data_IF_738980683176
#
_entry.id   IF_738980683176
#
_cell.length_a   1.000
_cell.length_b   1.000
_cell.length_c   1.000
_cell.angle_alpha   90.00
_cell.angle_beta   90.00
_cell.angle_gamma   90.00
#
_symmetry.space_group_name_H-M   'P 1'
#
loop_
_entity.id
_entity.type
_entity.pdbx_description
1 polymer ?
#
# COMPACT_ATOMS: atom_id res chain seq x y z
N UNK A 1 10.68 -4.91 -8.56
CA UNK A 1 11.84 -5.03 -7.43
C UNK A 1 11.55 -3.54 -6.39
N UNK A 2 12.30 -2.18 -7.01
CA UNK A 2 12.36 -1.44 -6.49
C UNK A 2 11.20 -0.85 -5.51
N UNK A 3 9.75 -0.71 -5.76
CA UNK A 3 8.72 -0.71 -4.93
C UNK A 3 8.52 -1.32 -4.38
N UNK A 4 8.40 -3.03 -4.49
CA UNK A 4 8.19 -3.75 -3.25
C UNK A 4 9.41 -3.44 -2.16
N UNK A 5 11.01 -3.36 -2.74
CA UNK A 5 11.93 -3.24 -1.73
C UNK A 5 11.48 -1.85 -0.82
N UNK A 6 11.18 -0.95 -1.28
CA UNK A 6 10.76 0.18 -0.59
C UNK A 6 9.82 0.06 0.55
N UNK A 7 8.68 -0.85 0.49
CA UNK A 7 7.46 -1.34 1.03
C UNK A 7 7.98 -1.66 2.03
N UNK A 8 9.14 -3.28 1.71
CA UNK A 8 9.76 -3.94 2.81
C UNK A 8 10.39 -3.39 3.81
N UNK A 9 11.54 -2.58 3.07
CA UNK A 9 12.21 -1.86 4.24
C UNK A 9 11.43 -0.54 5.15
N UNK A 10 10.15 -0.32 4.93
CA UNK A 10 9.58 0.56 5.79
C UNK A 10 8.91 -0.44 6.53
N UNK A 11 8.42 -1.17 6.45
CA UNK A 11 7.81 -2.16 7.11
C UNK A 11 8.81 -2.96 8.31
N UNK A 12 9.65 -3.09 7.59
CA UNK A 12 10.69 -4.31 8.48
C UNK A 12 11.19 -3.30 9.46
N UNK A 13 11.41 -1.60 9.22
CA UNK A 13 12.21 -0.87 9.71
C UNK A 13 11.61 0.70 10.14
N UNK A 14 10.33 0.39 10.49
CA UNK A 14 9.46 1.67 10.95
C UNK A 14 10.08 2.61 11.90
N UNK A 15 11.18 2.54 12.51
CA UNK A 15 12.02 3.28 13.59
C UNK A 15 13.10 3.93 12.64
N UNK A 16 13.57 3.28 11.28
CA UNK A 16 14.04 4.49 10.39
C UNK A 16 13.24 4.93 9.31
N UNK A 17 12.50 4.63 8.67
CA UNK A 17 11.88 5.10 7.57
C UNK A 17 10.50 5.27 8.15
N UNK A 18 9.62 6.24 7.77
CA UNK A 18 8.10 7.20 8.16
C UNK A 18 7.86 7.11 6.73
N UNK A 19 8.21 6.94 5.56
CA UNK A 19 7.12 6.76 4.28
C UNK A 19 7.95 5.93 3.00
N UNK A 20 7.24 5.31 2.20
CA UNK A 20 7.54 4.83 1.13
C UNK A 20 6.94 5.47 -0.06
N UNK A 21 7.60 4.86 -0.96
CA UNK A 21 7.00 5.22 -2.49
C UNK A 21 7.10 4.14 -3.18
N UNK A 22 5.77 3.07 -3.45
CA UNK A 22 6.10 1.96 -4.09
C UNK A 22 5.21 2.14 -5.68
N UNK A 23 6.10 1.96 -6.46
CA UNK A 23 6.20 1.97 -8.19
C UNK A 23 5.86 0.98 -8.85
N UNK A 24 4.85 0.38 -8.62
CA UNK A 24 4.49 -0.61 -9.74
C UNK A 24 5.43 -1.92 -9.08
N UNK A 25 4.91 -1.99 -7.38
CA UNK A 25 5.69 -2.83 -7.00
C UNK A 25 4.84 -4.31 -6.70
N UNK A 26 5.55 -5.39 -6.98
CA UNK A 26 5.13 -6.81 -6.54
C UNK A 26 4.46 -6.94 -4.82
N UNK A 27 3.70 -7.69 -4.87
CA UNK A 27 3.10 -8.31 -3.29
C UNK A 27 4.48 -8.74 -2.15
N UNK A 28 5.24 -8.97 -2.97
CA UNK A 28 6.38 -9.86 -2.00
C UNK A 28 7.48 -9.55 -2.95
N UNK A 29 8.81 -9.96 -2.70
CA UNK A 29 10.13 -9.79 -3.42
C UNK A 29 9.72 -11.44 -3.98
N UNK A 30 10.46 -11.36 -5.35
CA UNK A 30 10.05 -12.48 -5.83
C UNK A 30 11.05 -12.80 -6.86
N UNK A 31 11.41 -14.25 -7.57
CA UNK A 31 12.15 -14.65 -8.46
C UNK A 31 11.42 -16.00 -9.00
N UNK A 32 10.20 -15.39 -9.48
CA UNK A 32 9.15 -16.64 -10.09
C UNK A 32 8.15 -16.40 -9.07
N UNK A 33 7.27 -17.84 -9.05
CA UNK A 33 6.36 -18.19 -8.37
C UNK A 33 6.91 -17.93 -6.99
N UNK A 34 6.12 -18.10 -5.61
CA UNK A 34 6.39 -18.29 -4.44
C UNK A 34 7.07 -19.58 -4.03
N UNK A 35 7.24 -20.25 -4.09
CA UNK A 35 7.78 -21.80 -4.32
C UNK A 35 9.37 -21.69 -4.86
N UNK A 36 9.33 -21.62 -6.37
CA UNK A 36 10.24 -20.60 -6.85
C UNK A 36 11.01 -19.97 -6.18
N UNK A 37 10.55 -18.76 -5.94
CA UNK A 37 11.26 -17.78 -5.01
C UNK A 37 11.59 -18.20 -3.38
N UNK A 38 11.35 -18.98 -2.97
CA UNK A 38 11.47 -20.01 -1.66
C UNK A 38 12.56 -20.00 -1.91
N UNK A 39 12.56 -21.44 -3.06
CA UNK A 39 13.93 -22.15 -3.51
C UNK A 39 15.33 -21.15 -3.66
N UNK A 40 14.99 -20.33 -4.60
CA UNK A 40 16.45 -19.51 -5.05
C UNK A 40 16.67 -18.25 -4.61
N UNK A 41 15.76 -17.21 -3.53
CA UNK A 41 16.04 -16.87 -2.56
C UNK A 41 16.65 -17.30 -1.18
N UNK A 42 15.81 -18.21 -0.45
CA UNK A 42 15.83 -18.55 0.51
C UNK A 42 16.61 -20.25 0.81
N UNK A 43 17.13 -20.41 -0.21
CA UNK A 43 17.23 -21.95 -0.06
C UNK A 43 16.58 -22.93 0.01
N UNK A 44 15.00 -22.59 0.09
CA UNK A 44 13.84 -23.60 0.58
C UNK A 44 13.48 -23.22 2.12
N UNK A 45 14.36 -22.25 2.83
CA UNK A 45 13.65 -21.97 3.75
C UNK A 45 12.49 -21.02 3.37
N UNK A 46 11.35 -21.20 4.41
CA UNK A 46 10.21 -20.56 3.79
C UNK A 46 9.80 -19.39 5.54
N UNK A 47 10.52 -19.81 6.48
CA UNK A 47 10.33 -19.05 7.37
C UNK A 47 11.03 -17.61 7.69
N UNK A 48 12.21 -18.33 6.27
CA UNK A 48 13.59 -16.65 6.28
C UNK A 48 12.31 -16.26 5.06
N UNK A 49 11.91 -16.68 3.85
CA UNK A 49 11.22 -15.81 3.21
C UNK A 49 9.71 -14.84 3.71
N UNK A 50 9.53 -15.50 4.83
CA UNK A 50 8.54 -15.04 5.53
C UNK A 50 8.50 -14.09 6.58
N UNK A 51 10.02 -13.49 6.93
CA UNK A 51 10.79 -12.45 7.47
C UNK A 51 10.98 -11.19 6.47
N UNK A 52 10.50 -11.47 5.01
CA UNK A 52 10.44 -10.46 4.05
C UNK A 52 9.62 -10.20 2.97
N UNK A 53 8.71 -11.44 3.48
CA UNK A 53 7.39 -10.50 2.92
C UNK A 53 6.61 -9.83 3.72
N UNK A 54 6.51 -8.40 3.01
CA UNK A 54 5.49 -7.06 3.52
C UNK A 54 4.10 -7.52 4.36
N UNK A 55 3.08 -8.29 3.24
CA UNK A 55 1.99 -8.82 4.50
C UNK A 55 2.11 -9.38 5.55
N UNK A 56 3.02 -10.47 5.64
CA UNK A 56 3.54 -10.96 6.77
C UNK A 56 4.09 -10.34 8.05
N UNK A 57 5.24 -9.51 7.49
CA UNK A 57 6.03 -8.36 8.32
C UNK A 57 4.63 -7.21 8.97
N UNK A 58 3.92 -6.95 8.29
CA UNK A 58 2.47 -6.08 8.73
C UNK A 58 1.75 -6.55 10.01
N UNK A 59 1.42 -7.76 9.13
CA UNK A 59 0.47 -8.77 10.20
C UNK A 59 1.28 -9.01 11.79
N UNK A 60 2.32 -9.50 11.61
CA UNK A 60 3.48 -9.78 12.99
C UNK A 60 3.94 -8.37 13.35
N UNK A 61 4.13 -7.69 12.99
CA UNK A 61 4.45 -6.17 13.75
C UNK A 61 3.28 -5.48 14.28
N UNK A 62 1.59 -5.71 13.44
CA UNK A 62 0.77 -5.03 14.51
C UNK A 62 0.70 -3.70 14.47
N UNK A 63 -0.02 -2.68 15.06
CA UNK A 63 -0.07 -1.23 15.14
C UNK A 63 1.31 -0.26 14.73
N UNK A 64 1.53 0.22 13.40
CA UNK A 64 2.61 0.96 12.95
C UNK A 64 1.60 2.49 13.46
N UNK A 65 3.44 3.35 13.75
CA UNK A 65 2.67 4.89 14.40
C UNK A 65 3.46 5.52 13.11
N UNK A 66 3.00 6.46 12.83
CA UNK A 66 3.91 7.55 11.93
C UNK A 66 4.38 7.00 10.61
N UNK A 67 3.75 5.86 10.04
CA UNK A 67 4.27 5.25 8.49
C UNK A 67 2.94 5.50 7.62
N UNK A 68 4.30 6.17 6.75
CA UNK A 68 3.28 6.23 5.44
C UNK A 68 3.32 6.19 4.33
N UNK A 69 2.48 5.61 3.06
CA UNK A 69 2.84 5.15 1.84
C UNK A 69 2.17 5.43 1.07
N UNK A 70 2.70 5.44 -0.18
CA UNK A 70 2.37 5.70 -1.49
C UNK A 70 2.08 4.84 -2.70
N UNK A 71 1.52 4.15 -3.28
CA UNK A 71 1.19 2.89 -3.87
C UNK A 71 0.98 3.40 -5.29
N UNK A 72 1.46 3.68 -6.10
CA UNK A 72 1.08 3.57 -8.12
C UNK A 72 1.24 2.59 -8.32
N UNK A 73 -0.17 2.82 -9.68
CA UNK A 73 -0.29 1.92 -9.84
C UNK A 73 -0.55 2.64 -11.65
N UNK A 74 -0.45 1.70 -13.10
CA UNK A 74 -0.60 2.22 -13.99
C UNK A 74 -2.03 2.09 -14.38
N UNK A 75 -2.91 3.19 -15.08
CA UNK A 75 -4.06 3.70 -15.16
C UNK A 75 -4.12 2.96 -16.35
N UNK A 76 -3.02 2.20 -17.63
CA UNK A 76 -3.48 1.28 -18.51
C UNK A 76 -3.49 -0.21 -18.13
N UNK A 77 -3.50 0.13 -17.44
CA UNK A 77 -3.82 -1.53 -16.71
C UNK A 77 -5.59 -2.36 -16.72
N UNK A 78 -5.74 -3.08 -17.30
CA UNK A 78 -7.61 -2.98 -17.29
C UNK A 78 -8.37 -2.31 -16.41
N UNK A 79 -9.26 -1.82 -16.88
CA UNK A 79 -10.19 -1.07 -16.18
C UNK A 79 -11.14 -2.38 -15.25
N UNK A 80 -10.84 -3.61 -15.89
CA UNK A 80 -11.85 -4.84 -15.23
C UNK A 80 -11.08 -5.25 -13.97
N UNK A 81 -9.92 -5.25 -13.81
CA UNK A 81 -8.58 -5.66 -12.51
C UNK A 81 -8.78 -4.33 -12.05
N UNK A 82 -9.05 -3.24 -12.34
CA UNK A 82 -9.54 -1.81 -11.63
C UNK A 82 -11.04 -2.49 -10.37
N UNK A 83 -11.62 -2.94 -11.32
CA UNK A 83 -13.12 -2.88 -10.51
C UNK A 83 -13.08 -4.07 -9.42
N UNK A 84 -12.69 -4.74 -9.87
CA UNK A 84 -12.62 -6.06 -9.13
C UNK A 84 -11.84 -5.85 -7.68
N UNK A 85 -11.22 -4.76 -7.10
CA UNK A 85 -10.21 -4.84 -5.99
C UNK A 85 -11.68 -3.94 -5.52
N UNK A 86 -12.02 -2.83 -6.16
CA UNK A 86 -13.08 -1.78 -5.87
C UNK A 86 -13.88 -2.35 -4.54
N UNK A 87 -14.73 -3.57 -4.97
CA UNK A 87 -15.59 -3.96 -4.99
C UNK A 87 -15.71 -4.97 -3.73
N UNK A 88 -14.62 -5.91 -3.18
CA UNK A 88 -14.27 -6.88 -2.12
C UNK A 88 -13.81 -6.08 -1.02
N UNK A 89 -15.08 -6.83 -0.08
CA UNK A 89 -15.10 -6.41 1.39
C UNK A 89 -13.55 -7.02 1.69
N UNK A 90 -13.17 -5.92 2.86
CA UNK A 90 -11.92 -6.29 3.64
C UNK A 90 -11.18 -7.46 3.56
N UNK A 91 -12.01 -8.44 4.31
CA UNK A 91 -11.87 -10.20 4.34
C UNK A 91 -11.44 -10.55 3.13
N UNK A 92 -12.20 -10.35 2.17
CA UNK A 92 -12.64 -10.91 0.48
C UNK A 92 -11.17 -10.72 -0.07
N UNK A 93 -10.65 -9.21 0.06
CA UNK A 93 -9.45 -8.86 -0.18
C UNK A 93 -8.04 -9.29 -0.17
N UNK A 94 -7.62 -9.51 1.83
CA UNK A 94 -6.80 -10.54 2.27
C UNK A 94 -6.73 -11.76 1.39
N UNK A 95 -7.29 -12.33 1.39
CA UNK A 95 -7.71 -13.66 0.59
C UNK A 95 -7.23 -13.86 -1.01
N UNK A 96 -8.32 -12.70 -1.80
CA UNK A 96 -7.81 -12.75 -3.16
C UNK A 96 -6.57 -11.68 -3.77
N UNK A 97 -5.92 -11.02 -2.47
CA UNK A 97 -4.44 -10.66 -2.45
C UNK A 97 -3.18 -11.87 -2.44
N UNK A 98 -3.91 -12.44 -1.10
CA UNK A 98 -2.82 -13.89 -1.17
C UNK A 98 -3.00 -14.97 -2.46
N UNK A 99 -4.05 -14.81 -2.81
CA UNK A 99 -4.09 -15.88 -4.42
C UNK A 99 -3.35 -15.15 -5.74
N UNK A 100 -3.82 -13.69 -5.82
CA UNK A 100 -3.06 -12.83 -6.86
C UNK A 100 -1.57 -12.72 -6.50
N UNK A 101 -1.29 -12.74 -5.12
CA UNK A 101 0.28 -12.91 -5.10
C UNK A 101 1.11 -14.11 -5.84
N UNK A 102 -0.15 -15.11 -5.78
CA UNK A 102 0.80 -16.34 -6.60
C UNK A 102 0.96 -15.78 -7.92
N UNK A 103 0.85 -14.68 -8.89
CA UNK A 103 0.64 -14.36 -9.84
C UNK A 103 1.60 -13.16 -9.90
N UNK A 104 3.36 -13.35 -9.90
CA UNK A 104 3.59 -11.69 -9.88
C UNK A 104 3.46 -10.39 -10.43
N UNK A 105 2.89 -10.79 -11.59
CA UNK A 105 2.39 -9.42 -12.61
C UNK A 105 1.01 -8.55 -12.02
N UNK A 106 0.87 -9.23 -10.67
CA UNK A 106 -0.99 -8.65 -10.78
C UNK A 106 -0.25 -7.24 -9.57
N UNK A 107 0.12 -5.96 -10.00
CA UNK A 107 0.60 -5.29 -8.89
C UNK A 107 0.01 -4.21 -9.07
N UNK A 108 -1.18 -3.96 -9.26
CA UNK A 108 -2.98 -3.19 -9.02
C UNK A 108 -3.24 -4.16 -7.30
N UNK A 109 -3.41 -5.44 -7.52
CA UNK A 109 -3.81 -6.08 -6.52
C UNK A 109 -2.99 -6.35 -5.25
N UNK A 110 -1.69 -6.15 -5.66
CA UNK A 110 -0.52 -5.98 -4.50
C UNK A 110 -0.92 -4.76 -4.11
N UNK A 111 -1.01 -3.35 -4.55
CA UNK A 111 -1.18 -2.12 -3.96
C UNK A 111 -2.42 -2.18 -3.98
N UNK A 112 -3.41 -2.86 -4.46
CA UNK A 112 -4.76 -2.37 -2.84
C UNK A 112 -4.59 -3.51 -1.98
N UNK A 113 -4.23 -4.57 -1.94
CA UNK A 113 -4.08 -5.67 -1.01
C UNK A 113 -2.83 -5.56 -0.01
N UNK A 114 -2.00 -4.46 0.14
CA UNK A 114 -1.27 -4.10 0.77
C UNK A 114 -1.75 -2.43 1.66
N UNK A 115 -2.14 -1.52 0.82
CA UNK A 115 -2.45 -0.77 1.37
C UNK A 115 -3.78 -0.82 2.60
N UNK A 116 -4.56 -1.39 2.24
CA UNK A 116 -5.65 -2.47 2.64
C UNK A 116 -5.42 -2.74 4.42
N UNK A 117 -4.12 -4.19 3.95
CA UNK A 117 -3.73 -4.78 5.30
C UNK A 117 -2.96 -2.93 5.91
N UNK A 118 -2.30 -3.11 5.33
CA UNK A 118 -0.97 -0.95 6.01
C UNK A 118 -2.37 -0.35 6.87
N UNK A 119 -3.67 0.06 6.04
CA UNK A 119 -4.41 0.83 7.03
C UNK A 119 -5.11 0.38 8.06
N UNK A 120 -5.42 -0.67 8.31
CA UNK A 120 -5.99 -1.77 9.19
C UNK A 120 -4.57 -2.02 10.28
N UNK A 121 -3.26 -1.59 9.43
CA UNK A 121 -2.19 -1.75 11.06
C UNK A 121 -1.59 -0.32 10.94
N UNK A 122 -2.34 0.47 10.89
CA UNK A 122 -1.76 1.99 11.40
C UNK A 122 -1.08 2.60 10.34
N UNK A 123 -0.87 2.00 9.40
CA UNK A 123 0.07 2.77 8.27
C UNK A 123 -1.14 3.89 7.26
N UNK A 124 -1.04 4.84 7.11
CA UNK A 124 -1.73 6.02 6.02
C UNK A 124 -0.80 5.35 5.06
N UNK A 125 -1.58 5.11 3.71
CA UNK A 125 -1.47 4.90 2.32
C UNK A 125 -2.68 5.23 1.33
N UNK A 126 -2.30 5.25 0.49
CA UNK A 126 -3.44 5.82 -0.73
C UNK A 126 -2.83 4.93 -2.09
N UNK A 127 -3.36 4.58 -3.00
CA UNK A 127 -3.39 3.58 -4.35
C UNK A 127 -3.52 4.84 -5.17
N UNK A 128 -2.62 5.24 -6.10
CA UNK A 128 -2.98 6.06 -6.82
C UNK A 128 -2.27 5.90 -8.18
N UNK A 129 -3.58 5.93 -9.31
CA UNK A 129 -3.34 6.13 -10.86
C UNK A 129 -2.65 6.64 -11.26
N UNK A 130 -1.68 6.72 -12.02
CA UNK A 130 -0.71 7.76 -12.98
C UNK A 130 -1.06 6.74 -14.61
N UNK A 131 -1.15 7.52 -15.10
CA UNK A 131 -1.21 7.44 -16.67
C UNK A 131 0.48 6.57 -17.37
N UNK A 132 0.28 5.97 -18.00
CA UNK A 132 1.57 5.27 -18.89
C UNK A 132 1.32 3.46 -18.27
N UNK A 133 2.38 3.00 -18.89
CA UNK A 133 3.00 1.91 -18.99
C UNK A 133 3.97 1.61 -17.52
N UNK A 134 4.28 0.09 -17.30
CA UNK A 134 5.18 0.12 -16.41
C UNK A 134 6.43 0.09 -16.98
N UNK A 135 6.94 1.16 -17.45
CA UNK A 135 8.17 1.72 -17.90
C UNK A 135 9.03 3.01 -17.15
N UNK A 136 10.19 3.14 -17.61
CA UNK A 136 10.88 4.33 -16.91
C UNK A 136 9.94 5.99 -16.88
N UNK A 137 9.44 5.86 -17.92
CA UNK A 137 8.46 7.43 -18.18
C UNK A 137 7.58 7.31 -17.26
N UNK A 138 6.90 6.17 -16.86
CA UNK A 138 5.95 6.22 -16.03
C UNK A 138 6.70 6.34 -14.41
N UNK A 139 8.00 5.76 -14.20
CA UNK A 139 8.31 5.79 -12.79
C UNK A 139 9.14 7.01 -12.44
N UNK A 140 9.48 8.00 -13.77
CA UNK A 140 9.62 9.45 -13.53
C UNK A 140 8.69 10.46 -13.09
N UNK A 141 7.04 10.11 -13.87
CA UNK A 141 5.81 10.77 -13.46
C UNK A 141 5.42 10.66 -12.37
N UNK A 142 5.35 9.36 -11.82
CA UNK A 142 5.21 8.81 -10.23
C UNK A 142 5.84 9.46 -9.47
N UNK A 143 7.39 9.67 -9.57
CA UNK A 143 8.48 10.02 -8.49
C UNK A 143 8.10 11.90 -8.51
N UNK A 144 8.10 11.92 -9.51
CA UNK A 144 7.50 13.72 -10.05
C UNK A 144 6.47 14.15 -9.00
N UNK A 145 5.21 13.46 -9.42
CA UNK A 145 4.09 13.45 -8.84
C UNK A 145 3.92 13.34 -6.98
N UNK A 146 4.48 12.43 -6.71
CA UNK A 146 4.64 12.06 -5.53
C UNK A 146 5.73 13.02 -4.49
N UNK A 147 6.56 13.28 -4.99
CA UNK A 147 7.94 14.13 -4.53
C UNK A 147 7.04 15.62 -3.43
N UNK A 148 6.34 16.51 -3.79
CA UNK A 148 5.99 17.25 -2.59
C UNK A 148 5.21 16.50 -1.53
N UNK A 149 4.34 15.52 -1.54
CA UNK A 149 4.05 14.67 -0.33
C UNK A 149 5.36 14.03 0.47
N UNK A 150 6.12 13.22 -0.28
CA UNK A 150 7.48 12.73 0.33
C UNK A 150 8.15 13.87 0.75
N UNK A 151 8.69 14.88 -0.25
CA UNK A 151 9.12 15.86 0.55
C UNK A 151 8.56 16.56 2.01
N UNK A 152 6.84 16.61 2.02
CA UNK A 152 6.55 17.33 3.42
C UNK A 152 6.44 15.86 4.19
N UNK A 153 6.19 14.56 4.15
CA UNK A 153 6.41 13.91 4.97
C UNK A 153 7.77 13.78 5.89
N UNK A 154 8.96 13.71 4.41
CA UNK A 154 10.68 13.98 5.48
C UNK A 154 10.32 15.21 6.44
N UNK A 155 9.94 16.19 6.92
CA UNK A 155 10.09 17.31 7.25
C UNK A 155 11.11 18.12 6.53
N UNK A 156 10.92 18.33 4.83
CA UNK A 156 11.91 19.04 4.76
C UNK A 156 11.73 20.63 4.82
N UNK A 157 12.56 21.21 5.55
CA UNK A 157 12.85 22.56 5.24
C UNK A 157 11.58 23.70 4.61
N UNK A 158 10.73 24.10 4.83
CA UNK A 158 9.79 25.34 3.77
C UNK A 158 8.86 24.43 2.85
N UNK A 159 9.02 22.92 2.87
CA UNK A 159 7.84 22.14 2.56
C UNK A 159 6.72 22.07 3.40
N UNK A 160 5.80 22.48 3.01
CA UNK A 160 4.44 22.00 4.29
C UNK A 160 4.07 20.02 4.13
N UNK A 161 3.45 20.03 4.87
CA UNK A 161 3.07 18.49 4.83
C UNK A 161 1.52 18.34 3.94
N UNK A 162 1.64 17.59 2.93
CA UNK A 162 0.31 17.45 1.95
C UNK A 162 -0.46 16.14 2.46
N UNK A 163 -1.51 16.03 2.25
CA UNK A 163 -2.18 14.48 2.56
C UNK A 163 -1.67 14.28 1.45
N UNK A 164 -2.08 12.56 1.80
CA UNK A 164 -1.99 11.45 0.79
C UNK A 164 -3.34 11.92 -0.58
N UNK A 165 -3.68 11.75 -1.45
CA UNK A 165 -4.40 11.94 -2.47
C UNK A 165 -5.44 10.90 -2.20
N UNK A 166 -6.80 11.08 -2.15
CA UNK A 166 -7.81 10.37 -1.68
C UNK A 166 -7.92 10.03 -0.34
N UNK A 167 -7.25 10.43 0.85
CA UNK A 167 -6.96 10.42 2.07
C UNK A 167 -8.41 11.09 2.52
N UNK A 168 -9.19 11.65 1.76
CA UNK A 168 -10.31 12.53 2.34
C UNK A 168 -11.53 11.59 2.30
N UNK A 169 -11.83 10.73 1.57
CA UNK A 169 -12.62 9.25 1.87
C UNK A 169 -13.02 8.42 3.01
N UNK A 170 -12.34 8.49 3.92
CA UNK A 170 -12.49 8.06 5.74
C UNK A 170 -12.81 9.23 6.53
N UNK A 171 -13.74 10.01 6.45
CA UNK A 171 -14.24 11.28 6.93
C UNK A 171 -15.15 9.63 7.73
N UNK A 172 -15.38 9.80 9.16
CA UNK A 172 -15.75 9.05 9.76
C UNK A 172 -17.74 9.64 9.83
N UNK A 173 -18.33 8.75 9.99
CA UNK A 173 -19.89 9.68 9.54
C UNK A 173 -20.25 10.56 10.82
N UNK A 174 -19.77 11.67 10.70
CA UNK A 174 -20.33 12.56 11.76
C UNK A 174 -21.43 12.58 12.45
N UNK A 175 -21.64 11.87 14.05
CA UNK A 175 -22.90 11.26 14.28
C UNK A 175 -23.90 12.60 14.33
N UNK A 176 -25.08 11.87 14.26
CA UNK A 176 -26.53 12.36 14.04
C UNK A 176 -26.55 12.88 15.42
N UNK A 177 -26.72 14.58 15.23
CA UNK A 177 -26.87 14.96 16.91
C UNK A 177 -28.24 14.80 16.98
N UNK A 178 -28.28 14.39 17.94
CA UNK A 178 -29.38 13.66 18.63
C UNK A 178 -30.33 15.24 19.22
N UNK A 179 -31.04 15.85 18.56
CA UNK A 179 -31.97 17.33 19.33
C UNK A 179 -32.98 16.75 20.06
N UNK A 180 -32.61 16.92 21.63
CA UNK A 180 -32.96 16.96 22.51
C UNK A 180 -35.09 17.30 22.37
N UNK A 181 -36.07 16.39 22.26
CA UNK A 181 -37.21 17.11 22.39
C UNK A 181 -37.40 17.90 23.76
N UNK A 182 -38.04 18.82 23.44
CA UNK A 182 -38.29 19.77 24.21
C UNK A 182 -39.90 19.46 24.76
N UNK A 183 -40.12 19.15 26.13
CA UNK A 183 -41.69 19.12 26.56
C UNK A 183 -41.63 20.67 27.20
N UNK A 184 -42.93 20.85 26.27
CA UNK A 184 -44.19 22.04 26.20
C UNK A 184 -44.87 21.17 27.46
N UNK A 185 -45.35 22.26 28.30
CA UNK A 185 -46.00 22.54 29.52
C UNK A 185 -47.56 22.58 29.34
#
# INVERSE_FOLDING_TARGET
>A
MGGTCAVDLTVMHPEKFSAFLDVAGDYFPNAGNKTQTITRLFGGNADAWATFDPSTVIDRHGQYNHVAGWFAISSEASAVQRREFAITDTGSMRLAGREAAANPSNQIAAAYSLCALGRANGIDCAVVAQPGKHDWPFADRVFEAALPWLAGQLGTPGIPRVALPDASSSAAPTGTTVVPAQHSK
#
